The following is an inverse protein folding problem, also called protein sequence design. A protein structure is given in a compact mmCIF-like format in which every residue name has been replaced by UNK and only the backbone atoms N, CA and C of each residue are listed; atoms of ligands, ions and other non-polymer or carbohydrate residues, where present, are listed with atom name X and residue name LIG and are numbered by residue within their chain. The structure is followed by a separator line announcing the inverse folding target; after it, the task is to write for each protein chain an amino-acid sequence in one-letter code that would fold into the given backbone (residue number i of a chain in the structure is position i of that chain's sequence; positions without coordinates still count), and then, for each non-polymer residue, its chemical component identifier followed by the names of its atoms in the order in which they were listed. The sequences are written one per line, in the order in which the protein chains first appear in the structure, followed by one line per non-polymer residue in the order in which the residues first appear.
data_IF_054333106544
#
_entry.id   IF_054333106544
#
_cell.length_a   1.000
_cell.length_b   1.000
_cell.length_c   1.000
_cell.angle_alpha   90.00
_cell.angle_beta   90.00
_cell.angle_gamma   90.00
#
_symmetry.space_group_name_H-M   'P 1'
#
loop_
_entity.id
_entity.type
_entity.pdbx_description
1 polymer ?
#
# COMPACT_ATOMS: atom_id res chain seq x y z
N UNK A 1 4.92 -5.40 1.55
CA UNK A 1 4.05 -5.72 2.53
C UNK A 1 3.76 -4.52 3.45
N UNK A 2 1.62 -4.25 3.75
CA UNK A 2 1.11 -3.05 4.36
C UNK A 2 1.16 -3.41 5.55
N UNK A 3 1.84 -3.15 6.90
CA UNK A 3 1.55 -3.88 8.36
C UNK A 3 1.85 -2.32 8.69
N UNK A 4 0.70 -2.43 10.09
CA UNK A 4 0.47 -1.49 10.71
C UNK A 4 1.45 -1.68 11.63
N UNK A 5 2.08 -0.43 13.07
CA UNK A 5 2.69 -0.70 14.26
C UNK A 5 1.86 -1.85 15.35
N UNK A 6 1.00 -2.07 14.85
CA UNK A 6 -0.01 -2.63 15.84
C UNK A 6 -0.09 -4.15 15.49
N UNK A 7 0.24 -4.71 14.35
CA UNK A 7 0.71 -5.97 13.58
C UNK A 7 -0.49 -5.79 12.96
N UNK A 8 -1.43 -5.10 12.18
CA UNK A 8 -2.54 -5.12 11.08
C UNK A 8 -1.82 -5.59 10.23
N UNK A 9 -1.88 -6.87 9.71
CA UNK A 9 -1.17 -6.48 7.88
C UNK A 9 -2.78 -6.80 6.86
N UNK A 10 -2.67 -5.61 6.45
CA UNK A 10 -3.49 -6.00 5.22
C UNK A 10 -3.30 -7.03 3.92
N UNK A 11 -4.30 -7.22 3.30
CA UNK A 11 -4.52 -7.74 2.04
C UNK A 11 -3.67 -7.31 1.60
N UNK A 12 -2.26 -7.71 0.59
CA UNK A 12 -1.65 -6.81 -0.31
C UNK A 12 -2.05 -6.95 -1.85
N UNK A 13 -1.63 -5.67 -1.97
CA UNK A 13 -1.88 -5.60 -3.36
C UNK A 13 -0.69 -6.38 -4.43
N UNK A 14 -1.03 -7.11 -5.02
CA UNK A 14 0.25 -7.13 -6.42
C UNK A 14 0.12 -7.04 -8.03
N UNK A 15 0.79 -6.92 -8.36
CA UNK A 15 0.77 -6.53 -9.66
C UNK A 15 1.17 -7.09 -11.01
N UNK A 16 1.01 -8.25 -11.85
CA UNK A 16 1.55 -9.22 -12.60
C UNK A 16 1.60 -8.61 -13.96
N UNK A 17 1.77 -9.29 -14.90
CA UNK A 17 2.21 -9.10 -16.52
C UNK A 17 1.20 -9.35 -17.35
N UNK A 18 0.13 -10.55 -16.83
CA UNK A 18 -1.05 -11.36 -17.22
C UNK A 18 -2.17 -11.07 -16.14
N UNK A 19 -3.52 -10.98 -17.05
CA UNK A 19 -4.64 -11.38 -16.10
C UNK A 19 -4.69 -12.43 -15.07
N UNK A 20 -4.23 -13.04 -16.07
CA UNK A 20 -4.39 -14.96 -15.43
C UNK A 20 -2.90 -15.50 -15.92
N UNK A 21 -2.02 -15.28 -14.70
CA UNK A 21 -0.83 -16.14 -14.67
C UNK A 21 -1.09 -17.60 -15.11
N UNK A 22 -0.58 -18.80 -15.99
CA UNK A 22 -0.46 -20.00 -16.25
C UNK A 22 -0.69 -20.50 -14.91
N UNK A 23 0.29 -20.00 -13.54
CA UNK A 23 0.50 -20.66 -12.23
C UNK A 23 -1.13 -20.65 -11.48
N UNK A 24 -1.94 -19.45 -11.97
CA UNK A 24 -3.76 -19.44 -11.58
C UNK A 24 -4.28 -20.20 -12.23
N UNK A 25 -4.13 -21.20 -12.85
CA UNK A 25 -4.92 -22.22 -13.95
C UNK A 25 -5.40 -22.75 -13.12
N UNK A 26 -6.86 -22.88 -13.75
CA UNK A 26 -8.01 -24.05 -12.39
C UNK A 26 -8.09 -22.54 -11.06
N UNK A 27 -7.43 -21.72 -11.11
CA UNK A 27 -7.86 -21.33 -9.67
C UNK A 27 -8.98 -19.87 -9.71
N UNK A 28 -9.86 -19.99 -8.93
CA UNK A 28 -10.05 -18.16 -8.84
C UNK A 28 -9.37 -17.49 -7.97
N UNK A 29 -9.28 -16.53 -8.90
CA UNK A 29 -7.65 -15.52 -8.13
C UNK A 29 -8.33 -14.19 -7.40
N UNK A 30 -9.93 -14.42 -7.48
CA UNK A 30 -10.97 -13.99 -6.52
C UNK A 30 -10.48 -14.05 -4.70
N UNK A 31 -10.41 -15.44 -5.11
CA UNK A 31 -10.64 -16.55 -3.90
C UNK A 31 -8.67 -16.21 -3.37
N UNK A 32 -7.93 -15.85 -3.83
CA UNK A 32 -6.55 -15.57 -3.45
C UNK A 32 -6.21 -14.51 -2.01
N UNK A 33 -5.53 -14.67 -1.22
CA UNK A 33 -5.23 -13.90 0.07
C UNK A 33 -4.60 -12.12 -0.39
N UNK A 34 -4.70 -12.66 -1.63
CA UNK A 34 -3.79 -11.06 -1.96
C UNK A 34 -5.18 -10.43 -3.22
N UNK A 35 -5.10 -8.93 -3.37
CA UNK A 35 -5.88 -8.15 -4.60
C UNK A 35 -4.89 -8.22 -5.38
N UNK A 36 -5.04 -9.05 -7.13
CA UNK A 36 -4.42 -9.28 -7.79
C UNK A 36 -4.40 -8.09 -8.99
N UNK A 37 -3.87 -7.14 -9.68
CA UNK A 37 -4.05 -6.50 -10.58
C UNK A 37 -3.31 -6.93 -11.59
N UNK A 38 -3.43 -6.64 -12.90
CA UNK A 38 -2.46 -6.54 -13.93
C UNK A 38 -2.24 -5.53 -15.09
N UNK A 39 -1.29 -4.94 -15.44
CA UNK A 39 -0.47 -4.37 -16.71
C UNK A 39 0.36 -5.16 -17.33
N UNK A 40 0.52 -4.21 -18.67
CA UNK A 40 1.71 -5.64 -19.30
C UNK A 40 3.17 -4.89 -18.68
N UNK A 41 3.38 -3.92 -18.16
CA UNK A 41 4.79 -4.09 -17.58
C UNK A 41 4.72 -4.60 -15.85
N UNK A 42 4.24 -4.68 -15.50
CA UNK A 42 4.13 -5.00 -14.36
C UNK A 42 4.79 -4.32 -13.07
N UNK A 43 4.41 -2.87 -13.13
CA UNK A 43 4.65 -2.13 -12.11
C UNK A 43 3.86 -1.24 -11.98
N UNK A 44 3.92 -0.50 -11.03
CA UNK A 44 2.92 0.46 -10.02
C UNK A 44 2.49 1.19 -10.93
N UNK A 45 0.96 1.42 -11.14
CA UNK A 45 0.83 2.72 -11.79
C UNK A 45 0.39 3.99 -10.83
N UNK A 46 0.60 5.18 -11.13
CA UNK A 46 -0.66 5.94 -10.54
C UNK A 46 -1.85 5.92 -10.37
N UNK A 47 -2.39 5.62 -11.19
CA UNK A 47 -3.86 4.89 -11.30
C UNK A 47 -4.13 4.16 -10.40
N UNK A 48 -3.59 2.80 -10.22
CA UNK A 48 -3.73 1.74 -9.57
C UNK A 48 -3.51 2.07 -8.05
N UNK A 49 -2.68 2.97 -7.44
CA UNK A 49 -2.25 3.54 -6.50
C UNK A 49 -3.18 4.20 -5.99
N UNK A 50 -3.68 4.99 -6.88
CA UNK A 50 -4.71 6.12 -6.32
C UNK A 50 -6.16 5.27 -6.22
N UNK A 51 -6.15 4.33 -7.24
CA UNK A 51 -7.47 3.88 -6.47
C UNK A 51 -8.00 2.70 -5.58
N UNK A 52 -6.00 2.10 -5.01
CA UNK A 52 -5.81 1.63 -3.72
C UNK A 52 -5.82 2.42 -2.76
N UNK A 53 -5.31 3.45 -2.33
CA UNK A 53 -5.63 4.68 -1.35
C UNK A 53 -6.98 5.08 -1.34
N UNK A 54 -8.16 5.19 -2.51
CA UNK A 54 -9.46 5.50 -1.95
C UNK A 54 -9.79 4.20 -1.46
N UNK A 55 -9.89 2.80 -1.67
CA UNK A 55 -10.20 1.37 -0.92
C UNK A 55 -9.61 1.93 0.63
N UNK A 56 -8.47 2.10 0.67
CA UNK A 56 -7.90 2.19 1.75
C UNK A 56 -8.40 3.13 2.98
N UNK A 57 -8.88 4.31 2.28
CA UNK A 57 -9.44 5.51 2.67
C UNK A 57 -10.92 5.03 3.43
N UNK A 58 -11.46 4.67 2.43
CA UNK A 58 -13.01 3.82 2.72
C UNK A 58 -13.25 3.14 4.14
N UNK A 59 -11.76 2.18 4.00
CA UNK A 59 -11.88 0.94 4.89
C UNK A 59 -11.45 1.82 6.29
N UNK A 60 -10.70 2.70 6.53
CA UNK A 60 -10.01 2.86 8.06
C UNK A 60 -11.59 4.08 8.09
N UNK A 61 -12.49 4.80 7.06
CA UNK A 61 -13.50 5.58 7.80
C UNK A 61 -14.59 4.77 8.42
N UNK A 62 -14.84 3.24 7.51
CA UNK A 62 -15.80 2.54 8.37
C UNK A 62 -15.33 2.13 9.51
N UNK A 63 -13.79 1.97 9.68
CA UNK A 63 -14.03 1.77 10.90
C UNK A 63 -13.81 2.86 12.13
N UNK A 64 -14.38 3.74 11.79
CA UNK A 64 -14.35 5.40 12.13
C UNK A 64 -12.75 5.33 12.67
N UNK A 65 -11.65 5.77 11.91
CA UNK A 65 -10.20 5.67 12.16
C UNK A 65 -9.65 6.86 11.52
N UNK A 66 -8.15 7.38 11.79
CA UNK A 66 -7.88 7.93 11.09
C UNK A 66 -6.17 7.67 10.82
N UNK A 67 -5.49 7.31 9.90
CA UNK A 67 -4.04 7.17 10.04
C UNK A 67 -2.79 8.03 9.21
N UNK A 68 -1.91 8.10 9.32
CA UNK A 68 -0.83 8.31 8.61
C UNK A 68 0.13 7.52 7.94
N UNK A 69 0.14 7.62 6.39
CA UNK A 69 0.58 6.93 5.58
C UNK A 69 2.03 7.12 4.95
N UNK A 70 3.23 6.40 5.12
CA UNK A 70 4.35 7.17 4.87
C UNK A 70 4.54 6.34 3.41
N UNK A 71 5.25 6.97 2.45
CA UNK A 71 5.26 6.58 0.96
C UNK A 71 6.54 6.75 0.72
N UNK A 72 7.47 6.16 0.32
CA UNK A 72 9.05 6.33 -0.61
C UNK A 72 8.30 7.77 -1.99
N UNK A 73 9.39 8.05 -2.49
CA UNK A 73 9.97 9.16 -3.42
C UNK A 73 9.44 8.42 -4.60
N UNK A 74 8.65 7.92 -5.01
CA UNK A 74 8.04 6.56 -6.44
C UNK A 74 7.07 8.30 -7.73
N UNK A 75 7.79 8.42 -8.63
CA UNK A 75 6.34 8.93 -9.52
C UNK A 75 5.22 8.48 -9.91
N UNK A 76 5.10 6.95 -9.10
CA UNK A 76 3.65 6.50 -9.01
C UNK A 76 2.81 6.94 -7.92
N UNK A 77 3.21 7.31 -7.31
CA UNK A 77 2.50 8.12 -6.11
C UNK A 77 1.05 9.41 -6.79
N UNK A 78 0.24 9.43 -6.43
CA UNK A 78 -0.57 10.66 -6.89
C UNK A 78 -0.64 11.35 -5.69
N UNK A 79 -0.80 12.70 -6.30
CA UNK A 79 -1.37 13.77 -4.83
C UNK A 79 -2.66 13.73 -5.48
N UNK A 80 -3.28 13.10 -3.59
CA UNK A 80 -4.45 13.19 -3.83
C UNK A 80 -5.01 13.40 -2.20
N UNK A 81 -5.83 14.34 -1.72
CA UNK A 81 -6.49 14.27 -0.40
C UNK A 81 -7.45 13.40 0.00
N UNK A 82 -7.35 12.92 0.92
CA UNK A 82 -8.25 11.91 1.78
C UNK A 82 -8.85 12.05 2.67
N UNK A 83 -9.91 11.94 3.61
CA UNK A 83 -11.07 12.40 4.63
C UNK A 83 -10.02 11.65 5.53
N UNK A 84 -9.94 10.74 5.60
CA UNK A 84 -9.13 9.93 6.86
C UNK A 84 -7.79 8.92 6.68
N UNK A 85 -7.07 9.39 5.45
CA UNK A 85 -5.90 9.10 5.58
C UNK A 85 -5.10 10.28 5.28
N UNK A 86 -3.75 10.23 5.91
CA UNK A 86 -3.19 11.35 5.44
C UNK A 86 -1.71 10.57 4.82
N UNK A 87 -0.97 11.33 3.90
CA UNK A 87 -0.15 10.52 3.41
C UNK A 87 1.18 11.86 3.59
N UNK A 88 2.17 10.90 3.92
CA UNK A 88 3.41 11.99 4.14
C UNK A 88 4.55 10.86 2.89
N UNK A 89 4.93 11.80 1.84
CA UNK A 89 5.98 11.43 1.46
C UNK A 89 7.73 11.58 2.02
N UNK A 90 8.20 10.39 2.01
CA UNK A 90 9.34 10.37 2.76
C UNK A 90 10.37 11.18 2.13
N UNK A 91 11.58 11.79 2.51
CA UNK A 91 12.59 12.25 1.59
C UNK A 91 13.03 11.53 0.34
N UNK A 92 13.60 12.32 -0.71
CA UNK A 92 14.56 11.66 -1.84
C UNK A 92 15.70 10.90 -1.38
N UNK A 93 15.75 9.67 -1.53
CA UNK A 93 16.92 8.88 -1.53
C UNK A 93 16.90 8.12 0.04
N UNK A 94 15.96 7.60 0.72
CA UNK A 94 15.88 7.05 1.68
C UNK A 94 15.98 5.70 1.10
N UNK A 95 17.15 5.46 0.87
CA UNK A 95 17.88 3.99 0.77
C UNK A 95 17.58 3.54 1.90
N UNK A 96 17.11 2.46 2.18
CA UNK A 96 16.75 1.70 3.39
C UNK A 96 18.25 1.08 4.20
N UNK A 97 18.92 2.22 5.24
CA UNK A 97 20.15 2.15 5.84
C UNK A 97 19.45 1.25 7.33
N UNK A 98 19.80 0.21 7.18
CA UNK A 98 19.35 -0.72 8.70
C UNK A 98 18.31 -0.44 9.81
N UNK A 99 17.48 -1.30 9.90
CA UNK A 99 16.87 -2.21 11.33
C UNK A 99 17.53 -1.14 12.41
N UNK A 100 16.82 -0.48 12.77
CA UNK A 100 16.29 0.12 14.49
C UNK A 100 15.59 0.83 15.00
N UNK A 101 14.89 0.07 16.04
CA UNK A 101 13.88 0.41 16.27
C UNK A 101 13.98 1.51 17.45
N UNK A 102 13.64 2.65 17.29
CA UNK A 102 13.65 3.97 18.07
C UNK A 102 12.11 4.23 18.87
N UNK A 103 11.41 3.72 20.07
CA UNK A 103 10.70 4.44 20.71
C UNK A 103 11.23 5.57 21.37
N UNK A 104 10.44 6.80 20.67
CA UNK A 104 10.29 8.16 21.48
C UNK A 104 9.31 8.46 21.15
N UNK A 105 8.08 8.69 21.76
CA UNK A 105 6.75 9.86 21.29
C UNK A 105 5.54 8.97 21.21
N UNK A 106 4.61 10.00 21.20
CA UNK A 106 3.18 8.96 21.34
C UNK A 106 2.64 9.13 19.72
N UNK A 107 3.71 9.54 19.02
CA UNK A 107 3.18 9.84 17.14
C UNK A 107 3.36 8.26 16.42
N UNK A 108 2.70 7.24 15.90
CA UNK A 108 2.58 6.06 15.41
C UNK A 108 3.05 6.50 14.07
N UNK A 109 4.44 5.93 13.56
CA UNK A 109 4.90 5.90 12.35
C UNK A 109 4.60 5.10 11.65
N UNK A 110 4.18 5.27 9.67
CA UNK A 110 4.24 3.76 9.08
C UNK A 110 5.65 3.51 8.55
N UNK A 111 5.91 3.11 7.78
CA UNK A 111 6.77 2.77 7.08
C UNK A 111 6.50 1.85 5.70
N UNK A 112 6.47 2.40 4.54
CA UNK A 112 6.69 1.45 3.12
C UNK A 112 8.34 2.16 2.29
#
# INVERSE_FOLDING_TARGET
MCGSIAGEIRKPLVIGRSMKPRCFKNMNIASLPVTWKFNKKAWMTSETMEQWLQYLNADIRSQNRNILLFLDNATCHPYIELSNVKIHMLPPNTTSRHVGFSTDGPRSYLHL
#
